data_IF_897039418894
#
_entry.id   IF_897039418894
#
_cell.length_a   1.000
_cell.length_b   1.000
_cell.length_c   1.000
_cell.angle_alpha   90.00
_cell.angle_beta   90.00
_cell.angle_gamma   90.00
#
_symmetry.space_group_name_H-M   'P 1'
#
loop_
_entity.id
_entity.type
_entity.pdbx_description
1 polymer ?
#
# COMPACT_ATOMS: atom_id res chain seq x y z
N UNK A 1 4.03 -19.44 35.66
CA UNK A 1 3.35 -18.86 34.52
C UNK A 1 3.55 -17.51 34.73
N UNK A 2 3.64 -16.46 35.58
CA UNK A 2 4.30 -15.33 34.95
C UNK A 2 5.37 -14.82 33.99
N UNK A 3 6.16 -15.99 34.18
CA UNK A 3 7.25 -15.80 33.08
C UNK A 3 7.36 -16.10 31.73
N UNK A 4 6.37 -17.12 31.28
CA UNK A 4 6.19 -17.50 30.32
C UNK A 4 5.28 -16.40 29.58
N UNK A 5 4.43 -16.10 30.03
CA UNK A 5 3.54 -15.01 29.52
C UNK A 5 4.18 -13.72 29.31
N UNK A 6 5.01 -13.45 29.79
CA UNK A 6 6.53 -12.46 29.47
C UNK A 6 6.76 -12.69 28.43
N UNK A 7 7.78 -14.03 28.40
CA UNK A 7 8.14 -14.54 27.05
C UNK A 7 7.07 -14.26 25.84
N UNK A 8 6.19 -14.37 26.33
CA UNK A 8 4.75 -14.37 24.99
C UNK A 8 4.97 -13.16 24.36
N UNK A 9 4.99 -12.62 25.17
CA UNK A 9 4.37 -10.99 25.16
C UNK A 9 5.91 -10.15 24.17
N UNK A 10 6.85 -10.69 24.77
CA UNK A 10 8.20 -10.06 23.90
C UNK A 10 7.82 -11.36 22.20
N UNK A 11 7.93 -12.56 21.81
CA UNK A 11 7.98 -12.93 20.66
C UNK A 11 6.76 -12.08 20.11
N UNK A 12 5.91 -11.82 20.44
CA UNK A 12 4.49 -11.43 20.17
C UNK A 12 5.44 -9.67 19.57
N UNK A 13 5.56 -9.00 20.41
CA UNK A 13 6.08 -7.39 20.33
C UNK A 13 7.47 -7.80 19.10
N UNK A 14 8.14 -8.87 19.07
CA UNK A 14 9.34 -9.19 17.78
C UNK A 14 8.45 -9.26 16.26
N UNK A 15 7.76 -9.67 16.48
CA UNK A 15 6.87 -10.40 14.96
C UNK A 15 6.31 -9.01 14.45
N UNK A 16 5.31 -7.78 15.41
CA UNK A 16 5.04 -6.95 15.07
C UNK A 16 6.24 -5.92 14.36
N UNK A 17 7.10 -5.64 15.22
CA UNK A 17 8.46 -5.15 14.81
C UNK A 17 8.96 -5.28 13.05
N UNK A 18 9.18 -6.69 13.00
CA UNK A 18 9.55 -7.52 12.09
C UNK A 18 8.61 -7.02 10.53
N UNK A 19 7.60 -7.54 11.17
CA UNK A 19 6.13 -6.88 9.68
C UNK A 19 5.82 -5.25 9.41
N UNK A 20 6.37 -4.50 10.50
CA UNK A 20 6.37 -2.87 10.12
C UNK A 20 7.81 -2.48 9.38
N UNK A 21 8.85 -3.18 8.93
CA UNK A 21 10.26 -2.76 8.48
C UNK A 21 9.93 -3.53 7.30
N UNK A 22 8.75 -3.77 6.49
CA UNK A 22 8.44 -3.97 4.62
C UNK A 22 8.83 -2.70 4.12
N UNK A 23 9.07 -2.97 3.03
CA UNK A 23 9.36 -1.28 1.80
C UNK A 23 7.89 -1.38 1.31
N UNK A 24 7.67 -0.15 1.58
CA UNK A 24 6.74 0.15 1.10
C UNK A 24 6.00 0.24 -0.31
N UNK A 25 4.59 0.00 -0.25
CA UNK A 25 4.58 -0.82 -1.82
C UNK A 25 4.09 0.62 -2.72
N UNK A 26 4.68 -0.04 -3.85
CA UNK A 26 5.49 1.31 -5.18
C UNK A 26 3.82 1.94 -5.23
N UNK A 27 2.48 1.49 -5.69
CA UNK A 27 1.59 2.24 -5.63
C UNK A 27 0.95 3.09 -4.44
N UNK A 28 1.83 3.33 -3.51
CA UNK A 28 1.39 3.90 -2.67
C UNK A 28 2.57 4.95 -2.52
N UNK A 29 3.99 5.01 -3.03
CA UNK A 29 5.19 5.88 -3.24
C UNK A 29 4.56 7.08 -4.12
N UNK A 30 5.16 8.55 -4.03
CA UNK A 30 4.86 9.26 -5.33
C UNK A 30 5.16 9.01 -6.49
N UNK A 31 6.64 8.15 -6.86
CA UNK A 31 6.83 7.79 -7.85
C UNK A 31 6.22 6.72 -8.44
N UNK A 32 5.51 5.45 -7.48
CA UNK A 32 4.99 4.68 -8.25
C UNK A 32 3.43 4.77 -8.56
N UNK A 33 2.94 6.14 -7.93
CA UNK A 33 1.53 6.49 -8.35
C UNK A 33 1.44 7.57 -9.96
N UNK A 34 2.78 8.50 -10.20
CA UNK A 34 3.11 8.35 -11.52
C UNK A 34 3.65 7.40 -12.60
N UNK A 35 3.69 6.27 -12.45
CA UNK A 35 3.86 5.01 -12.97
C UNK A 35 2.24 4.54 -12.86
N UNK A 36 1.62 4.33 -11.74
CA UNK A 36 0.73 3.30 -11.97
C UNK A 36 0.01 4.20 -12.85
N UNK A 37 -0.44 5.97 -12.88
CA UNK A 37 -0.83 6.56 -13.96
C UNK A 37 -1.04 6.58 -15.42
N UNK A 38 0.47 6.39 -15.90
CA UNK A 38 0.88 6.25 -17.00
C UNK A 38 0.40 4.96 -17.45
N UNK A 39 0.74 3.74 -16.56
CA UNK A 39 0.10 2.33 -16.99
C UNK A 39 -1.43 2.06 -17.26
N UNK A 40 -2.22 2.94 -16.15
CA UNK A 40 -3.18 3.23 -16.80
C UNK A 40 -3.77 3.28 -17.85
N UNK A 41 -2.95 4.75 -18.18
CA UNK A 41 -3.17 5.74 -19.39
C UNK A 41 -3.04 4.81 -20.44
N UNK A 42 -2.30 3.65 -20.49
CA UNK A 42 -2.09 2.64 -22.03
C UNK A 42 -3.19 1.55 -21.97
N UNK A 43 -3.17 1.23 -20.52
CA UNK A 43 -4.23 -0.15 -20.38
C UNK A 43 -5.82 0.19 -20.64
N UNK A 44 -6.10 0.87 -20.44
CA UNK A 44 -7.88 1.75 -20.23
C UNK A 44 -8.06 2.59 -21.40
N UNK A 45 -7.42 3.36 -22.43
CA UNK A 45 -7.69 4.03 -23.51
C UNK A 45 -8.01 5.20 -22.93
N UNK A 46 -7.43 6.19 -22.43
CA UNK A 46 -7.87 7.32 -21.97
C UNK A 46 -9.06 7.42 -21.88
N UNK A 47 -9.93 7.43 -20.76
CA UNK A 47 -10.91 8.52 -20.80
C UNK A 47 -10.32 9.43 -19.11
N UNK A 48 -9.89 10.27 -20.04
CA UNK A 48 -8.78 11.48 -19.18
C UNK A 48 -9.58 11.53 -17.46
N UNK A 49 -9.48 11.61 -16.42
CA UNK A 49 -10.09 11.78 -15.54
C UNK A 49 -10.89 13.27 -15.31
N UNK A 50 -10.67 13.98 -16.52
CA UNK A 50 -11.57 14.57 -16.81
C UNK A 50 -12.82 14.62 -17.36
N UNK A 51 -12.54 13.85 -18.58
CA UNK A 51 -13.44 13.32 -19.26
C UNK A 51 -14.80 12.12 -18.31
N UNK A 52 -14.32 11.27 -17.74
CA UNK A 52 -14.60 10.58 -16.75
C UNK A 52 -15.76 11.74 -15.72
N UNK A 53 -15.71 12.88 -15.36
CA UNK A 53 -16.57 13.65 -14.72
C UNK A 53 -17.33 14.33 -15.92
N UNK A 54 -16.89 14.57 -16.92
CA UNK A 54 -18.08 14.90 -18.39
C UNK A 54 -18.94 13.62 -18.54
N UNK A 55 -18.61 12.70 -18.67
CA UNK A 55 -19.42 11.24 -18.84
C UNK A 55 -20.72 10.87 -18.02
N UNK A 56 -20.25 11.26 -16.57
CA UNK A 56 -21.01 11.16 -15.49
C UNK A 56 -22.56 11.90 -14.90
N UNK A 57 -22.14 13.31 -15.62
CA UNK A 57 -23.13 14.22 -15.34
C UNK A 57 -23.90 14.28 -16.98
#
# INVERSE_FOLDING_TARGET
>A
MKGIIAEILVVALMLVLFASCGPRPQYKTAKGKKKLKYYNSVQYDRVDVADYKKIRN
#
